data_IF_918475856296
#
_entry.id   IF_918475856296
#
_cell.length_a   1.000
_cell.length_b   1.000
_cell.length_c   1.000
_cell.angle_alpha   90.00
_cell.angle_beta   90.00
_cell.angle_gamma   90.00
#
_symmetry.space_group_name_H-M   'P 1'
#
loop_
_entity.id
_entity.type
_entity.pdbx_description
1 polymer ?
#
# COMPACT_ATOMS: atom_id res chain seq x y z
N UNK A 1 -17.88 16.67 -0.25
CA UNK A 1 -17.55 15.44 -0.84
C UNK A 1 -17.19 14.55 -0.31
N UNK A 2 -17.70 13.14 -0.76
CA UNK A 2 -17.55 11.63 -0.25
C UNK A 2 -17.32 10.93 -0.84
N UNK A 3 -16.47 9.39 -0.78
CA UNK A 3 -16.65 8.60 -2.03
C UNK A 3 -17.51 8.29 -3.25
N UNK A 4 -18.84 8.24 -2.59
CA UNK A 4 -20.04 7.87 -3.38
C UNK A 4 -20.61 9.29 -4.00
N UNK A 5 -19.97 10.12 -3.72
CA UNK A 5 -20.13 11.40 -5.09
C UNK A 5 -19.56 11.69 -5.81
N UNK A 6 -17.95 11.20 -5.51
CA UNK A 6 -16.96 10.83 -6.51
C UNK A 6 -16.93 9.76 -7.29
N UNK A 7 -17.62 8.12 -7.36
CA UNK A 7 -17.79 7.32 -8.15
C UNK A 7 -19.06 7.64 -9.07
N UNK A 8 -20.19 8.50 -8.19
CA UNK A 8 -21.28 9.04 -9.15
C UNK A 8 -20.66 9.72 -10.60
N UNK A 9 -19.70 10.60 -10.26
CA UNK A 9 -19.06 11.49 -11.04
C UNK A 9 -17.97 11.05 -12.24
N UNK A 10 -17.99 9.52 -11.64
CA UNK A 10 -17.01 8.64 -12.61
C UNK A 10 -15.71 8.68 -12.26
N UNK A 11 -15.08 9.32 -10.89
CA UNK A 11 -14.34 9.11 -10.33
C UNK A 11 -13.71 7.92 -9.35
N UNK A 12 -12.71 7.43 -9.51
CA UNK A 12 -12.80 6.25 -8.07
C UNK A 12 -13.30 5.20 -8.22
N UNK A 13 -13.96 5.06 -9.17
CA UNK A 13 -14.98 4.05 -9.53
C UNK A 13 -14.21 2.16 -8.87
N UNK A 14 -13.03 2.50 -8.79
CA UNK A 14 -12.16 0.92 -8.62
C UNK A 14 -11.55 1.11 -6.94
N UNK A 15 -12.10 2.02 -6.49
CA UNK A 15 -11.48 2.29 -5.06
C UNK A 15 -12.54 1.63 -4.25
N UNK A 16 -11.39 0.71 -3.00
CA UNK A 16 -11.73 0.16 -2.11
C UNK A 16 -11.85 0.13 -0.92
N UNK A 17 -12.80 0.64 -0.53
CA UNK A 17 -13.04 1.21 1.20
C UNK A 17 -13.13 -0.66 2.10
N UNK A 18 -12.08 -0.98 3.14
CA UNK A 18 -11.69 -1.66 3.89
C UNK A 18 -10.50 -1.66 4.82
N UNK A 19 -10.81 -2.55 5.88
CA UNK A 19 -9.28 -2.96 6.74
C UNK A 19 -7.95 -3.33 5.49
N UNK A 20 -7.27 -3.10 5.89
CA UNK A 20 -5.62 -3.13 5.21
C UNK A 20 -5.22 -4.23 5.87
N UNK A 21 -5.81 -4.97 6.46
CA UNK A 21 -4.63 -6.05 7.55
C UNK A 21 -3.55 -5.80 7.58
N UNK A 22 -3.22 -4.63 8.46
CA UNK A 22 -1.99 -4.85 8.37
C UNK A 22 -0.98 -5.61 9.91
N UNK A 23 0.08 -6.37 9.83
CA UNK A 23 0.55 -7.08 10.54
C UNK A 23 0.94 -6.70 11.82
N UNK A 24 1.54 -5.28 12.32
CA UNK A 24 1.09 -4.68 13.53
C UNK A 24 1.27 -2.75 13.16
N UNK A 25 0.52 -2.39 12.72
CA UNK A 25 0.27 -1.00 12.60
C UNK A 25 0.76 -0.14 13.80
N UNK A 26 0.57 -0.42 14.96
CA UNK A 26 0.93 0.18 15.81
C UNK A 26 2.65 -0.06 16.49
N UNK A 27 3.32 -0.59 15.53
CA UNK A 27 4.38 -0.75 15.87
C UNK A 27 5.27 -0.34 14.28
N UNK A 28 4.50 0.43 13.78
CA UNK A 28 4.67 0.75 12.30
C UNK A 28 5.04 -0.53 11.51
N UNK A 29 4.36 -1.64 11.65
CA UNK A 29 4.79 -3.05 10.72
C UNK A 29 3.75 -2.68 9.77
N UNK A 30 3.73 -1.70 8.67
CA UNK A 30 2.91 -2.03 7.90
C UNK A 30 2.96 -2.97 6.72
N UNK A 31 3.42 -4.00 7.05
CA UNK A 31 3.25 -5.15 6.29
C UNK A 31 2.20 -5.54 6.05
N UNK A 32 1.52 -6.10 4.71
CA UNK A 32 0.22 -6.30 4.67
C UNK A 32 0.00 -8.23 5.03
N UNK A 33 -1.04 -8.63 5.86
CA UNK A 33 -1.56 -10.24 6.01
C UNK A 33 -2.07 -10.51 4.43
N UNK A 34 -1.57 -12.46 4.89
CA UNK A 34 -2.23 -12.86 3.59
C UNK A 34 -3.31 -12.44 2.73
N UNK A 35 -4.32 -11.96 4.00
CA UNK A 35 -6.02 -12.29 3.56
C UNK A 35 -6.35 -10.74 3.23
N UNK A 36 -5.24 -9.59 2.71
CA UNK A 36 -5.35 -8.39 2.43
C UNK A 36 -6.28 -8.21 1.83
N UNK A 37 -6.89 -6.96 1.05
CA UNK A 37 -7.90 -6.96 0.27
C UNK A 37 -7.31 -6.43 -1.15
N UNK A 38 -6.21 -5.56 -0.47
CA UNK A 38 -5.02 -5.03 -1.19
C UNK A 38 -4.06 -5.58 -2.74
N UNK A 39 -4.22 -6.85 -2.30
CA UNK A 39 -3.68 -8.05 -3.58
C UNK A 39 -4.80 -8.30 -4.89
N UNK A 40 -6.23 -8.09 -4.29
CA UNK A 40 -6.89 -8.16 -5.59
C UNK A 40 -6.60 -6.98 -6.16
N UNK A 41 -6.05 -5.97 -5.87
CA UNK A 41 -6.24 -4.80 -6.34
C UNK A 41 -4.63 -4.27 -6.94
N UNK A 42 -3.68 -5.70 -7.06
CA UNK A 42 -2.48 -5.85 -7.72
C UNK A 42 -1.61 -5.23 -6.84
N UNK A 43 -1.65 -5.20 -5.45
CA UNK A 43 -0.42 -4.44 -4.80
C UNK A 43 0.45 -5.27 -5.10
N UNK A 44 1.76 -4.95 -4.78
CA UNK A 44 3.12 -5.83 -4.76
C UNK A 44 3.40 -5.15 -3.52
N UNK A 45 4.29 -6.16 -2.57
CA UNK A 45 5.36 -6.07 -1.23
C UNK A 45 6.30 -5.13 -1.75
N UNK A 46 6.89 -4.26 -1.26
CA UNK A 46 8.07 -3.21 -1.92
C UNK A 46 9.33 -3.83 -0.80
N UNK A 47 10.17 -4.55 -2.48
CA UNK A 47 11.33 -4.86 -1.96
C UNK A 47 12.24 -3.84 -0.76
N UNK A 48 11.64 -3.78 0.19
CA UNK A 48 12.88 -2.78 1.30
C UNK A 48 14.29 -2.79 1.13
N UNK A 49 14.71 -4.34 1.50
CA UNK A 49 16.21 -4.80 1.62
C UNK A 49 16.94 -4.40 -0.03
N UNK A 50 16.03 -4.07 -0.70
CA UNK A 50 16.69 -3.38 -2.24
C UNK A 50 16.50 -1.85 -1.93
N UNK A 51 16.10 -1.23 -1.20
CA UNK A 51 15.79 0.29 -1.45
C UNK A 51 16.79 0.40 -0.87
N UNK A 52 17.72 2.05 -1.71
CA UNK A 52 18.59 2.78 -1.44
C UNK A 52 19.97 2.08 -2.22
N UNK A 53 21.16 3.03 -2.08
CA UNK A 53 22.34 2.72 -2.65
C UNK A 53 22.78 1.10 -2.74
N UNK A 54 22.55 0.27 -4.04
CA UNK A 54 23.56 -0.97 -3.81
C UNK A 54 24.95 -0.71 -3.94
N UNK A 55 25.47 -1.15 -3.10
CA UNK A 55 26.95 -0.95 -3.27
C UNK A 55 27.67 -0.21 -1.71
N UNK A 56 29.03 0.15 -2.37
CA UNK A 56 29.70 1.18 -1.38
C UNK A 56 29.46 2.52 -1.80
N UNK A 57 28.26 3.08 -0.52
CA UNK A 57 28.34 4.59 -0.79
C UNK A 57 29.38 5.49 -0.93
N UNK A 58 30.14 5.83 -2.11
CA UNK A 58 30.81 6.62 -1.89
C UNK A 58 30.32 8.21 -1.81
N UNK A 59 30.17 8.72 -0.55
CA UNK A 59 30.09 9.93 -0.03
C UNK A 59 31.57 10.32 -0.54
N UNK A 60 31.23 11.87 -1.03
CA UNK A 60 32.06 12.69 -1.14
C UNK A 60 32.53 13.35 -0.04
#
# INVERSE_FOLDING_TARGET
MDLSELVKKGLDGHSIVGDPLFVDAKRDDYRLKPESPAWELGFRRLPLERIGPQGRFKGR
#
